data_IF_969992689691
#
_entry.id   IF_969992689691
#
_cell.length_a   1.000
_cell.length_b   1.000
_cell.length_c   1.000
_cell.angle_alpha   90.00
_cell.angle_beta   90.00
_cell.angle_gamma   90.00
#
_symmetry.space_group_name_H-M   'P 1'
#
loop_
_entity.id
_entity.type
_entity.pdbx_description
1 polymer ?
#
# COMPACT_ATOMS: atom_id res chain seq x y z
N UNK A 1 53.51 -55.80 18.58
CA UNK A 1 51.79 -55.53 17.42
C UNK A 1 51.19 -54.48 18.68
N UNK A 2 50.98 -54.38 19.46
CA UNK A 2 50.33 -53.61 20.34
C UNK A 2 50.65 -52.13 20.81
N UNK A 3 51.55 -51.37 20.37
CA UNK A 3 52.13 -50.24 20.64
C UNK A 3 51.58 -49.13 19.15
N UNK A 4 51.44 -49.81 17.85
CA UNK A 4 51.41 -49.18 16.90
C UNK A 4 49.43 -48.86 17.12
N UNK A 5 48.74 -49.34 17.65
CA UNK A 5 47.05 -48.72 17.70
C UNK A 5 47.12 -47.75 18.65
N UNK A 6 48.10 -47.67 19.82
CA UNK A 6 47.83 -46.61 20.69
C UNK A 6 48.37 -45.23 20.04
N UNK A 7 49.14 -44.85 18.93
CA UNK A 7 49.32 -44.15 18.24
C UNK A 7 48.52 -43.44 17.38
N UNK A 8 47.91 -44.10 16.92
CA UNK A 8 46.50 -44.29 15.80
C UNK A 8 45.77 -43.44 16.73
N UNK A 9 45.26 -43.91 17.66
CA UNK A 9 44.14 -43.56 18.48
C UNK A 9 44.09 -41.86 18.68
N UNK A 10 45.48 -41.61 19.53
CA UNK A 10 46.18 -40.35 20.36
C UNK A 10 46.02 -39.25 18.73
N UNK A 11 46.53 -39.82 17.21
CA UNK A 11 46.11 -38.82 16.62
C UNK A 11 44.66 -38.56 16.18
N UNK A 12 44.05 -39.47 15.80
CA UNK A 12 42.15 -39.06 15.61
C UNK A 12 41.55 -38.03 16.63
N UNK A 13 41.66 -38.69 18.22
CA UNK A 13 41.69 -37.25 19.27
C UNK A 13 42.15 -36.12 18.84
N UNK A 14 43.27 -36.06 18.70
CA UNK A 14 43.94 -34.43 18.12
C UNK A 14 43.15 -34.11 16.99
N UNK A 15 42.71 -34.79 15.69
CA UNK A 15 42.59 -34.09 14.81
C UNK A 15 40.40 -33.61 15.00
N UNK A 16 40.04 -34.69 15.45
CA UNK A 16 38.97 -34.10 16.12
C UNK A 16 38.40 -32.91 17.15
N UNK A 17 39.20 -32.65 17.93
CA UNK A 17 39.38 -31.75 18.67
C UNK A 17 40.12 -29.61 17.91
N UNK A 18 40.72 -30.07 16.75
CA UNK A 18 41.07 -29.20 16.02
C UNK A 18 39.89 -28.87 14.86
N UNK A 19 39.45 -30.24 14.42
CA UNK A 19 38.47 -29.72 13.47
C UNK A 19 36.72 -28.99 14.07
N UNK A 20 36.78 -29.47 15.00
CA UNK A 20 35.59 -29.29 16.69
C UNK A 20 35.96 -27.54 16.67
N UNK A 21 36.94 -27.63 17.04
CA UNK A 21 37.95 -25.83 17.18
C UNK A 21 37.89 -24.60 16.05
N UNK A 22 38.13 -25.32 14.86
CA UNK A 22 37.74 -24.59 13.38
C UNK A 22 35.95 -24.52 13.26
N UNK A 23 35.09 -24.93 13.90
CA UNK A 23 34.10 -25.25 13.46
C UNK A 23 33.22 -23.90 14.32
N UNK A 24 33.67 -23.70 15.22
CA UNK A 24 33.21 -22.52 16.10
C UNK A 24 34.09 -21.12 16.05
N UNK A 25 35.11 -21.18 15.77
CA UNK A 25 35.51 -20.36 15.36
C UNK A 25 34.89 -19.67 13.65
N UNK A 26 34.77 -20.45 12.82
CA UNK A 26 34.24 -20.19 11.37
C UNK A 26 32.76 -19.55 11.64
N UNK A 27 32.05 -19.96 12.89
CA UNK A 27 30.61 -19.56 12.90
C UNK A 27 30.66 -18.33 13.54
N UNK A 28 31.28 -17.48 14.14
CA UNK A 28 31.59 -15.85 14.74
C UNK A 28 31.72 -14.99 13.41
N UNK A 29 32.61 -15.70 12.66
CA UNK A 29 32.84 -14.57 11.20
C UNK A 29 31.71 -14.96 10.01
N UNK A 30 30.84 -16.05 9.59
CA UNK A 30 30.04 -16.05 8.89
C UNK A 30 28.75 -15.45 9.61
N UNK A 31 28.41 -15.50 11.16
CA UNK A 31 27.34 -15.17 11.87
C UNK A 31 27.05 -12.78 11.41
N UNK A 32 28.05 -12.39 10.95
CA UNK A 32 28.54 -11.11 10.16
C UNK A 32 27.79 -11.13 9.21
N UNK A 33 28.19 -12.07 8.33
CA UNK A 33 27.64 -12.25 7.00
C UNK A 33 26.27 -12.59 6.41
N UNK A 34 25.57 -13.55 8.18
CA UNK A 34 24.17 -13.75 7.96
C UNK A 34 23.17 -12.83 8.91
N UNK A 35 23.43 -11.96 9.42
CA UNK A 35 22.33 -10.55 10.08
C UNK A 35 21.32 -10.48 9.06
N UNK A 36 20.75 -11.04 8.34
CA UNK A 36 19.24 -10.82 7.20
C UNK A 36 18.93 -9.96 8.10
N UNK A 37 18.58 -8.86 7.45
CA UNK A 37 17.50 -8.00 7.84
C UNK A 37 16.11 -8.80 8.05
N UNK A 38 15.45 -8.07 9.20
CA UNK A 38 14.14 -8.40 9.70
C UNK A 38 13.18 -7.63 8.89
N UNK A 39 12.10 -8.20 8.39
CA UNK A 39 10.75 -8.03 7.62
C UNK A 39 10.00 -7.73 8.33
N UNK A 40 8.99 -6.49 8.08
CA UNK A 40 7.46 -6.31 8.98
C UNK A 40 6.97 -5.78 7.47
N UNK A 41 5.42 -6.41 8.04
CA UNK A 41 4.96 -6.19 6.81
C UNK A 41 2.95 -5.56 7.51
N UNK A 42 2.44 -4.97 6.57
CA UNK A 42 1.00 -3.89 6.71
C UNK A 42 0.32 -4.10 5.52
N UNK A 43 -0.78 -4.42 5.38
CA UNK A 43 -1.84 -4.54 4.57
C UNK A 43 -2.78 -2.81 4.89
N UNK A 44 -2.82 -2.27 3.50
CA UNK A 44 -3.59 -0.77 4.13
C UNK A 44 -4.29 -0.86 3.10
N UNK A 45 -5.81 -0.36 3.10
CA UNK A 45 -6.38 0.06 2.04
C UNK A 45 -6.84 1.46 1.49
N UNK A 46 -6.32 2.01 0.46
CA UNK A 46 -6.46 3.14 -0.35
C UNK A 46 -7.48 3.88 0.11
N UNK A 47 -7.57 5.03 0.21
CA UNK A 47 -9.13 5.89 -0.22
C UNK A 47 -9.49 5.65 -1.22
N UNK A 48 -11.03 5.55 -1.42
CA UNK A 48 -11.52 5.66 -2.52
C UNK A 48 -12.86 7.13 -2.67
N UNK A 49 -13.32 7.28 -3.60
CA UNK A 49 -13.83 8.14 -3.90
C UNK A 49 -14.94 7.32 -4.88
N UNK A 50 -16.59 7.23 -4.54
CA UNK A 50 -17.37 7.03 -5.32
C UNK A 50 -18.05 8.09 -5.89
N UNK A 51 -17.85 8.42 -7.91
CA UNK A 51 -18.30 9.23 -8.56
C UNK A 51 -19.77 9.52 -8.34
N UNK A 52 -20.00 10.76 -8.00
CA UNK A 52 -21.34 11.27 -8.61
C UNK A 52 -21.98 10.24 -9.67
N UNK A 53 -23.47 9.62 -9.56
CA UNK A 53 -23.88 9.59 -10.60
C UNK A 53 -24.44 10.07 -11.59
N UNK A 54 -23.31 10.38 -12.70
CA UNK A 54 -23.91 11.50 -13.81
C UNK A 54 -22.84 10.95 -15.04
N UNK A 55 -21.97 9.85 -14.53
CA UNK A 55 -20.84 9.67 -15.71
C UNK A 55 -21.23 8.02 -15.72
N UNK A 56 -22.05 7.95 -16.46
CA UNK A 56 -22.07 6.05 -17.31
C UNK A 56 -22.66 5.09 -16.31
N UNK A 57 -23.54 5.05 -16.15
CA UNK A 57 -24.69 3.87 -15.27
C UNK A 57 -23.59 2.65 -15.12
N UNK A 58 -23.01 2.37 -16.32
CA UNK A 58 -22.22 0.95 -15.63
C UNK A 58 -21.11 0.84 -14.96
N UNK A 59 -20.84 1.50 -13.93
CA UNK A 59 -19.63 1.48 -13.09
C UNK A 59 -19.97 2.24 -12.33
N UNK A 60 -20.87 2.08 -11.31
CA UNK A 60 -20.45 2.54 -10.00
C UNK A 60 -19.60 1.97 -9.01
N UNK A 61 -18.29 2.01 -9.38
CA UNK A 61 -17.30 1.27 -9.07
C UNK A 61 -15.99 2.11 -8.19
N UNK A 62 -16.06 1.92 -7.11
CA UNK A 62 -15.02 2.69 -5.72
C UNK A 62 -13.91 3.14 -6.58
N UNK A 63 -13.42 4.24 -7.03
CA UNK A 63 -12.40 4.54 -7.85
C UNK A 63 -11.25 4.79 -6.60
N UNK A 64 -10.00 4.51 -6.70
CA UNK A 64 -9.10 4.76 -5.84
C UNK A 64 -8.46 6.18 -6.16
N UNK A 65 -8.41 7.23 -4.57
CA UNK A 65 -7.72 8.22 -5.07
C UNK A 65 -6.55 8.80 -5.50
N UNK A 66 -5.72 7.65 -5.16
CA UNK A 66 -4.45 7.35 -5.84
C UNK A 66 -4.38 6.12 -7.07
N UNK A 67 -4.20 6.01 -8.11
CA UNK A 67 -3.51 4.86 -9.24
C UNK A 67 -2.76 4.14 -8.44
N UNK A 68 -2.26 2.45 -8.28
CA UNK A 68 -1.42 2.02 -8.09
C UNK A 68 0.54 2.56 -8.12
N UNK A 69 0.03 3.16 -9.41
CA UNK A 69 1.62 3.56 -9.61
C UNK A 69 1.92 4.56 -9.13
N UNK A 70 0.79 5.66 -9.02
CA UNK A 70 1.66 6.55 -8.35
C UNK A 70 1.24 6.39 -6.74
N UNK A 71 1.43 5.81 -6.16
CA UNK A 71 1.32 5.26 -4.68
C UNK A 71 2.80 4.49 -4.82
N UNK A 72 2.87 3.53 -5.88
CA UNK A 72 3.97 2.95 -5.81
C UNK A 72 5.61 3.90 -5.92
N UNK A 73 5.10 4.85 -7.29
CA UNK A 73 6.51 6.04 -7.17
C UNK A 73 6.56 6.50 -6.48
N UNK A 74 5.55 7.13 -5.75
CA UNK A 74 5.68 8.06 -4.53
C UNK A 74 6.55 7.34 -2.83
N UNK A 75 6.35 6.19 -3.24
CA UNK A 75 6.78 5.60 -1.93
C UNK A 75 8.48 4.35 -2.30
N UNK A 76 8.48 5.06 -3.51
CA UNK A 76 9.78 4.76 -4.17
C UNK A 76 10.87 5.84 -4.46
N UNK A 77 10.04 7.17 -3.92
CA UNK A 77 11.36 8.30 -4.36
C UNK A 77 12.04 7.99 -2.43
N UNK A 78 12.99 9.21 -2.73
CA UNK A 78 14.13 9.07 -2.14
C UNK A 78 13.74 10.23 -0.88
N UNK A 79 12.44 11.22 -1.01
CA UNK A 79 12.11 11.88 -0.43
C UNK A 79 11.02 11.15 1.07
N UNK A 80 10.26 10.32 0.05
CA UNK A 80 9.37 9.82 1.19
C UNK A 80 10.25 8.56 2.16
N UNK A 81 11.35 8.19 1.52
CA UNK A 81 12.16 7.25 2.43
C UNK A 81 12.62 8.28 3.54
N UNK A 82 13.21 9.82 3.12
CA UNK A 82 13.69 10.96 4.05
C UNK A 82 13.03 10.65 5.15
N UNK A 83 11.20 10.94 4.85
CA UNK A 83 10.29 11.09 5.37
C UNK A 83 10.12 10.04 6.80
N UNK A 84 10.18 8.76 6.00
CA UNK A 84 10.40 7.82 7.17
C UNK A 84 11.36 7.54 8.12
N UNK A 85 12.41 7.94 7.53
CA UNK A 85 13.66 7.96 8.34
C UNK A 85 13.44 8.99 9.70
N UNK A 86 13.33 10.51 9.43
CA UNK A 86 13.28 11.58 10.12
C UNK A 86 11.95 11.01 11.42
N UNK A 87 10.99 10.20 10.61
CA UNK A 87 9.47 10.11 11.70
C UNK A 87 10.42 8.76 12.67
N UNK A 88 11.26 7.93 12.34
CA UNK A 88 11.17 6.73 12.90
C UNK A 88 12.38 7.13 14.09
N UNK A 89 13.28 8.24 13.49
CA UNK A 89 14.25 8.46 14.21
C UNK A 89 15.65 7.65 13.94
N UNK A 90 15.60 6.74 12.83
CA UNK A 90 16.32 6.11 12.26
C UNK A 90 17.04 6.47 10.73
N UNK A 91 19.00 7.06 11.32
CA UNK A 91 18.68 7.85 9.95
C UNK A 91 19.20 6.76 8.50
N UNK A 92 20.04 5.21 9.19
CA UNK A 92 20.09 4.33 8.03
C UNK A 92 18.45 3.90 7.13
N UNK A 93 17.58 4.02 7.71
CA UNK A 93 16.40 3.90 6.60
C UNK A 93 16.42 4.81 5.67
N UNK A 94 16.85 6.12 5.32
CA UNK A 94 16.98 7.32 4.18
C UNK A 94 17.82 6.81 3.56
N UNK A 95 18.90 6.02 3.73
CA UNK A 95 19.64 5.12 2.43
C UNK A 95 19.44 3.94 2.13
N UNK A 96 18.44 3.22 2.95
CA UNK A 96 18.11 2.01 2.61
C UNK A 96 16.95 1.45 2.31
N UNK A 97 15.79 2.55 2.73
CA UNK A 97 14.47 2.17 1.57
C UNK A 97 14.11 2.63 0.13
N UNK A 98 14.60 3.39 -0.13
CA UNK A 98 14.51 3.76 -1.99
C UNK A 98 14.22 2.49 -2.63
N UNK A 99 12.94 1.90 -2.73
CA UNK A 99 12.30 0.90 -3.45
C UNK A 99 12.59 0.84 -5.22
N UNK A 100 13.73 0.33 -5.36
CA UNK A 100 14.39 0.34 -6.31
C UNK A 100 13.43 -0.37 -7.46
N UNK A 101 12.57 0.15 -8.79
CA UNK A 101 11.75 -0.40 -9.48
C UNK A 101 12.32 -1.80 -9.46
N UNK A 102 10.80 -2.67 -9.71
CA UNK A 102 11.37 -4.12 -10.63
C UNK A 102 12.15 -5.12 -10.06
N UNK A 103 12.32 -5.78 -9.04
CA UNK A 103 13.25 -6.98 -8.45
C UNK A 103 14.57 -5.94 -7.69
N UNK A 104 14.28 -4.60 -7.30
CA UNK A 104 15.11 -4.50 -6.41
C UNK A 104 15.31 -4.81 -4.89
N UNK A 105 16.63 -5.13 -4.66
CA UNK A 105 17.37 -5.38 -3.38
C UNK A 105 16.54 -4.39 -1.79
N UNK A 106 15.83 -3.16 -2.74
CA UNK A 106 15.59 -1.96 -1.53
C UNK A 106 15.42 -2.73 -0.30
N UNK A 107 14.97 -1.54 0.97
CA UNK A 107 14.35 -2.66 1.93
C UNK A 107 12.72 -2.09 2.24
N UNK A 108 12.08 -1.52 1.63
CA UNK A 108 10.94 -1.04 1.42
C UNK A 108 10.29 -1.54 0.06
N UNK A 109 9.19 -2.20 0.44
CA UNK A 109 8.41 -2.95 -0.93
C UNK A 109 7.03 -2.36 -0.76
N UNK A 110 6.36 -1.98 -1.43
CA UNK A 110 5.07 -2.13 -1.89
C UNK A 110 4.49 -3.00 -3.37
N UNK A 111 2.95 -3.45 -2.65
CA UNK A 111 2.62 -4.23 -3.76
C UNK A 111 1.27 -4.36 -3.63
N UNK A 112 0.41 -3.98 -5.04
CA UNK A 112 -0.70 -4.21 -4.61
C UNK A 112 -1.06 -5.72 -5.03
N UNK A 113 -2.44 -5.99 -4.38
CA UNK A 113 -2.79 -7.07 -3.81
C UNK A 113 -4.34 -7.26 -4.81
N UNK A 114 -4.35 -8.28 -5.38
CA UNK A 114 -5.90 -8.91 -6.25
C UNK A 114 -7.13 -7.68 -6.67
N UNK A 115 -7.08 -6.46 -5.38
CA UNK A 115 -8.41 -5.59 -5.47
C UNK A 115 -7.54 -4.45 -5.48
N UNK A 116 -8.16 -3.21 -6.29
CA UNK A 116 -7.36 -2.06 -6.46
C UNK A 116 -7.13 -0.98 -5.59
N UNK A 117 -7.39 -1.38 -4.64
CA UNK A 117 -7.53 -0.72 -3.56
C UNK A 117 -6.51 -1.33 -2.34
N UNK A 118 -6.23 -2.34 -2.59
CA UNK A 118 -5.48 -3.29 -1.35
C UNK A 118 -4.21 -3.37 -1.64
N UNK A 119 -3.08 -2.60 -1.06
CA UNK A 119 -1.72 -2.72 -1.01
C UNK A 119 -1.30 -3.08 0.30
N UNK A 120 0.25 -3.81 -0.20
CA UNK A 120 0.65 -4.59 1.10
C UNK A 120 2.34 -3.94 1.13
N UNK A 121 2.59 -3.10 2.04
CA UNK A 121 3.81 -2.45 2.74
C UNK A 121 4.40 -3.47 3.59
N UNK A 122 5.82 -3.45 2.84
CA UNK A 122 7.28 -4.59 3.54
C UNK A 122 8.09 -3.52 3.91
N UNK A 123 8.62 -3.37 5.19
CA UNK A 123 10.20 -2.91 5.37
C UNK A 123 10.91 -4.29 5.76
N UNK A 124 12.45 -3.52 5.77
CA UNK A 124 13.50 -4.81 6.23
C UNK A 124 14.23 -3.84 6.89
N UNK A 125 14.62 -4.12 7.85
CA UNK A 125 15.82 -2.74 8.87
C UNK A 125 16.62 -4.29 9.99
N UNK A 126 17.83 -3.55 10.33
CA UNK A 126 18.54 -4.40 10.54
C UNK A 126 18.13 -4.94 12.56
N UNK A 127 16.74 -4.30 12.95
CA UNK A 127 15.93 -4.59 14.17
C UNK A 127 14.62 -4.93 14.16
N UNK A 128 13.67 -5.85 14.87
CA UNK A 128 12.66 -6.00 14.89
C UNK A 128 11.75 -4.79 14.55
N UNK A 129 12.48 -3.64 15.89
CA UNK A 129 12.01 -2.44 16.02
C UNK A 129 11.87 -1.63 14.83
N UNK A 130 13.01 -1.48 14.51
CA UNK A 130 13.20 -0.36 13.39
C UNK A 130 12.33 -1.35 11.77
N UNK A 131 11.98 -1.88 11.59
CA UNK A 131 10.98 -2.51 10.74
C UNK A 131 9.50 -2.66 10.76
N UNK A 132 9.30 -2.60 12.19
CA UNK A 132 7.57 -2.03 12.87
C UNK A 132 7.49 -0.68 12.58
N UNK A 133 8.72 -0.16 12.72
CA UNK A 133 8.46 1.38 12.99
C UNK A 133 8.64 2.02 11.60
N UNK A 134 9.11 1.70 10.42
CA UNK A 134 9.64 1.69 8.99
C UNK A 134 7.80 1.43 8.63
N UNK A 135 7.59 0.23 8.99
CA UNK A 135 6.08 0.08 7.92
C UNK A 135 5.09 1.16 8.73
N UNK A 136 5.11 1.19 9.82
CA UNK A 136 4.24 2.16 10.51
C UNK A 136 4.05 3.36 10.39
N UNK A 137 5.36 4.20 10.16
CA UNK A 137 5.66 5.65 9.63
C UNK A 137 5.49 5.29 7.90
N UNK A 138 5.59 4.23 7.12
CA UNK A 138 4.67 4.38 5.97
C UNK A 138 3.76 4.61 5.69
N UNK A 139 2.69 3.78 6.55
CA UNK A 139 1.65 3.77 6.28
C UNK A 139 0.65 5.02 6.41
N UNK A 140 1.45 5.48 7.75
CA UNK A 140 0.92 6.71 8.53
C UNK A 140 1.12 8.28 7.46
N UNK A 141 1.95 8.21 7.00
CA UNK A 141 2.49 8.92 6.05
C UNK A 141 1.15 8.84 4.39
N UNK A 142 1.33 7.60 4.19
CA UNK A 142 0.18 7.46 3.19
C UNK A 142 -1.42 8.00 3.76
N UNK A 143 -1.73 7.50 4.70
CA UNK A 143 -2.92 8.03 5.38
C UNK A 143 -3.14 9.38 5.45
N UNK A 144 -1.88 10.10 5.76
CA UNK A 144 -2.25 11.29 5.98
C UNK A 144 -2.03 12.30 4.55
N UNK A 145 -1.57 11.73 3.44
CA UNK A 145 -1.19 12.23 2.15
C UNK A 145 -2.65 12.10 1.91
N UNK A 146 -3.11 11.36 1.89
CA UNK A 146 -4.64 10.68 1.17
C UNK A 146 -5.73 11.17 1.99
N UNK A 147 -5.50 11.48 3.83
CA UNK A 147 -6.59 12.36 4.19
C UNK A 147 -6.51 13.85 3.79
N UNK A 148 -5.50 14.07 3.48
CA UNK A 148 -5.66 15.77 2.88
C UNK A 148 -6.32 15.74 1.62
N UNK A 149 -5.70 15.01 0.34
CA UNK A 149 -6.59 14.48 -0.71
C UNK A 149 -7.88 14.49 -0.74
N UNK A 150 -8.21 13.87 0.39
CA UNK A 150 -9.96 13.74 0.57
C UNK A 150 -10.51 15.01 1.40
N UNK A 151 -9.83 15.90 2.23
CA UNK A 151 -10.24 16.94 2.53
C UNK A 151 -10.41 18.03 1.34
N UNK A 152 -9.70 17.85 0.50
CA UNK A 152 -9.23 18.95 -0.71
C UNK A 152 -10.87 18.52 -1.56
N UNK A 153 -10.80 16.98 -1.43
CA UNK A 153 -11.63 16.35 -2.41
C UNK A 153 -13.14 16.91 -2.06
N UNK A 154 -13.33 16.93 -1.03
CA UNK A 154 -14.47 17.55 -0.16
C UNK A 154 -14.64 18.76 -0.09
N UNK A 155 -13.51 19.52 0.18
CA UNK A 155 -13.75 21.24 -0.16
C UNK A 155 -14.25 21.63 -1.80
N UNK A 156 -13.79 20.73 -2.91
CA UNK A 156 -14.32 21.09 -3.83
C UNK A 156 -15.54 20.68 -4.39
N UNK A 157 -15.98 19.18 -3.69
CA UNK A 157 -17.45 19.40 -3.64
C UNK A 157 -18.70 20.14 -3.20
N UNK A 158 -17.71 20.92 -1.58
CA UNK A 158 -19.20 21.50 -1.35
C UNK A 158 -19.11 22.85 -2.40
N UNK A 159 -17.17 23.57 -2.30
CA UNK A 159 -18.01 24.51 -3.47
C UNK A 159 -18.59 24.19 -5.06
N UNK A 160 -18.87 23.13 -5.35
CA UNK A 160 -19.87 22.83 -6.28
C UNK A 160 -20.95 22.75 -5.99
N UNK A 161 -21.16 22.12 -4.33
CA UNK A 161 -22.57 22.46 -4.03
C UNK A 161 -23.43 23.82 -3.78
N UNK A 162 -22.25 24.56 -3.04
CA UNK A 162 -22.39 26.14 -3.03
C UNK A 162 -22.79 27.28 -4.31
N UNK A 163 -21.98 26.40 -5.31
CA UNK A 163 -21.72 27.54 -6.80
C UNK A 163 -23.39 26.88 -7.51
N UNK A 164 -23.21 25.95 -7.62
CA UNK A 164 -25.09 25.21 -8.00
C UNK A 164 -26.25 25.79 -7.08
N UNK A 165 -26.08 25.88 -5.86
CA UNK A 165 -27.04 26.78 -5.13
C UNK A 165 -27.24 27.53 -5.21
N UNK A 166 -26.48 29.06 -5.70
CA UNK A 166 -25.80 30.24 -6.17
C UNK A 166 -26.63 30.35 -7.37
N UNK A 167 -26.52 29.36 -8.21
CA UNK A 167 -27.15 28.95 -9.61
C UNK A 167 -28.55 29.48 -9.61
N UNK A 168 -29.35 28.28 -8.85
CA UNK A 168 -30.53 27.89 -8.80
C UNK A 168 -31.66 29.21 -7.91
N UNK A 169 -30.64 29.87 -6.90
CA UNK A 169 -31.43 31.04 -6.20
C UNK A 169 -31.31 32.31 -7.51
N UNK A 170 -30.29 32.09 -8.20
CA UNK A 170 -30.22 33.65 -9.15
C UNK A 170 -31.39 32.93 -10.33
N UNK A 171 -31.28 32.43 -10.52
CA UNK A 171 -32.57 31.65 -11.35
C UNK A 171 -33.48 31.52 -10.84
N UNK A 172 -34.06 31.16 -9.68
CA UNK A 172 -35.27 31.46 -8.97
C UNK A 172 -35.54 33.34 -8.93
N UNK A 173 -34.75 33.91 -8.68
CA UNK A 173 -34.58 35.52 -8.64
C UNK A 173 -35.06 35.97 -10.06
N UNK A 174 -34.63 35.30 -10.73
CA UNK A 174 -34.90 35.93 -12.75
C UNK A 174 -36.20 35.63 -12.87
N UNK A 175 -36.73 34.36 -12.79
CA UNK A 175 -37.68 33.32 -12.79
C UNK A 175 -39.21 34.35 -11.90
N UNK A 176 -38.62 34.91 -11.12
CA UNK A 176 -39.88 35.67 -9.96
C UNK A 176 -40.05 37.36 -10.77
N UNK A 177 -39.05 37.91 -11.05
CA UNK A 177 -39.02 39.35 -11.90
C UNK A 177 -39.70 39.48 -13.10
N UNK A 178 -39.47 38.28 -13.87
CA UNK A 178 -39.90 38.08 -15.21
C UNK A 178 -41.31 37.74 -15.39
N UNK A 179 -41.89 36.87 -13.79
CA UNK A 179 -43.41 36.05 -13.92
C UNK A 179 -43.97 37.48 -13.46
N UNK A 180 -43.42 38.40 -12.13
CA UNK A 180 -44.26 39.77 -11.79
C UNK A 180 -44.57 40.64 -13.10
N UNK A 181 -43.81 40.93 -14.03
CA UNK A 181 -43.71 41.86 -15.11
C UNK A 181 -44.40 41.30 -15.98
N UNK A 182 -44.66 40.11 -16.46
CA UNK A 182 -45.91 38.74 -17.38
C UNK A 182 -47.10 38.81 -16.60
N UNK A 183 -47.43 39.20 -15.39
CA UNK A 183 -48.50 39.17 -14.22
C UNK A 183 -49.03 40.66 -14.80
N UNK A 184 -48.42 41.98 -14.56
CA UNK A 184 -48.29 42.81 -14.91
C UNK A 184 -48.72 43.10 -15.92
N UNK A 185 -48.41 43.05 -16.89
CA UNK A 185 -48.65 42.84 -18.45
C UNK A 185 -50.47 42.36 -19.01
N UNK A 186 -50.83 40.99 -18.38
CA UNK A 186 -51.71 40.20 -18.44
C UNK A 186 -52.61 40.85 -17.63
N UNK A 187 -52.65 41.77 -16.65
CA UNK A 187 -53.62 42.85 -15.80
C UNK A 187 -53.84 44.05 -16.58
N UNK A 188 -52.79 44.70 -16.84
CA UNK A 188 -52.99 45.70 -18.39
C UNK A 188 -53.44 45.26 -19.63
N UNK A 189 -53.66 43.68 -19.77
CA UNK A 189 -54.21 43.93 -21.39
C UNK A 189 -55.35 44.16 -21.36
N UNK A 190 -55.96 44.86 -22.33
CA UNK A 190 -57.45 44.80 -22.48
C UNK A 190 -58.15 43.53 -22.42
N UNK A 191 -59.15 43.10 -21.83
CA UNK A 191 -59.93 41.73 -22.26
C UNK A 191 -60.39 41.31 -23.32
N UNK A 192 -60.63 42.79 -24.24
CA UNK A 192 -60.89 42.14 -26.04
C UNK A 192 -59.88 41.59 -26.87
N UNK A 193 -58.84 41.74 -26.31
CA UNK A 193 -57.32 40.98 -26.85
C UNK A 193 -56.79 40.10 -26.44
N UNK A 194 -57.99 39.07 -26.78
CA UNK A 194 -57.70 37.32 -26.21
C UNK A 194 -56.20 36.98 -27.09
N UNK A 195 -55.65 37.14 -28.18
CA UNK A 195 -54.56 37.03 -28.63
C UNK A 195 -53.37 36.87 -27.93
N UNK A 196 -53.14 38.35 -27.68
CA UNK A 196 -52.38 39.23 -26.84
C UNK A 196 -51.95 38.06 -25.24
N UNK A 197 -53.20 37.98 -25.28
CA UNK A 197 -53.53 37.50 -24.01
C UNK A 197 -53.04 36.12 -23.26
N UNK A 198 -53.86 35.36 -24.51
CA UNK A 198 -53.05 33.95 -24.80
C UNK A 198 -51.58 33.90 -24.70
N UNK A 199 -51.05 34.90 -25.83
CA UNK A 199 -49.57 34.57 -25.56
C UNK A 199 -48.43 35.02 -24.82
N UNK A 200 -49.29 35.67 -23.60
CA UNK A 200 -49.05 35.63 -22.09
C UNK A 200 -48.61 34.91 -21.44
N UNK A 201 -49.99 34.27 -21.43
CA UNK A 201 -50.60 32.85 -20.45
C UNK A 201 -49.56 31.38 -20.78
N UNK A 202 -49.32 31.62 -22.02
CA UNK A 202 -48.65 30.85 -22.87
C UNK A 202 -46.90 30.73 -22.30
N UNK A 203 -46.24 32.09 -22.35
CA UNK A 203 -45.10 32.51 -21.88
C UNK A 203 -44.55 32.24 -20.32
N UNK A 204 -45.91 32.56 -19.49
CA UNK A 204 -46.20 32.20 -18.18
C UNK A 204 -46.00 30.93 -17.82
N UNK A 205 -46.68 29.75 -18.87
CA UNK A 205 -46.79 28.60 -18.30
C UNK A 205 -45.05 27.86 -18.80
N UNK A 206 -44.42 28.53 -19.96
CA UNK A 206 -43.21 27.65 -20.60
C UNK A 206 -42.00 28.71 -19.59
N UNK A 207 -42.18 29.44 -18.41
CA UNK A 207 -41.53 30.07 -17.72
C UNK A 207 -41.48 29.15 -16.80
N UNK A 208 -42.49 28.71 -15.93
CA UNK A 208 -42.56 27.74 -14.94
C UNK A 208 -42.36 26.24 -15.21
N UNK A 209 -42.77 25.91 -16.34
CA UNK A 209 -42.16 24.62 -16.69
C UNK A 209 -40.46 24.40 -16.60
N UNK A 210 -39.83 25.76 -17.43
CA UNK A 210 -38.65 25.88 -17.07
C UNK A 210 -37.96 25.91 -15.99
N UNK A 211 -38.67 26.62 -14.91
CA UNK A 211 -38.09 26.69 -13.55
C UNK A 211 -38.57 25.47 -13.02
N UNK A 212 -39.60 24.48 -12.86
CA UNK A 212 -39.65 23.09 -12.78
C UNK A 212 -38.32 22.38 -13.23
N UNK A 213 -38.21 22.94 -14.61
CA UNK A 213 -36.69 21.74 -14.77
C UNK A 213 -35.68 22.35 -13.98
N UNK A 214 -34.87 23.43 -13.92
CA UNK A 214 -34.05 24.04 -13.15
C UNK A 214 -34.33 23.74 -11.67
N UNK A 215 -35.12 23.44 -11.15
CA UNK A 215 -35.62 22.88 -9.45
C UNK A 215 -34.93 21.36 -9.50
N UNK A 216 -35.16 20.92 -10.57
CA UNK A 216 -35.30 19.31 -10.77
C UNK A 216 -33.57 19.04 -10.78
N UNK A 217 -33.26 19.55 -11.80
CA UNK A 217 -31.27 20.01 -11.88
C UNK A 217 -30.57 20.32 -10.81
N UNK A 218 -31.14 21.19 -9.98
CA UNK A 218 -30.65 21.54 -9.01
C UNK A 218 -30.79 20.29 -8.14
N UNK A 219 -32.04 19.96 -7.72
CA UNK A 219 -32.22 18.72 -6.49
C UNK A 219 -31.47 17.30 -6.93
N UNK A 220 -31.41 16.77 -8.24
CA UNK A 220 -30.35 15.73 -9.14
C UNK A 220 -29.54 15.70 -8.41
N UNK A 221 -28.25 17.02 -8.55
CA UNK A 221 -27.42 17.45 -8.87
C UNK A 221 -26.86 17.46 -7.22
N UNK A 222 -27.47 17.97 -6.81
CA UNK A 222 -27.72 18.17 -4.86
C UNK A 222 -27.60 16.43 -4.25
N UNK A 223 -28.55 15.13 -4.77
CA UNK A 223 -28.52 13.84 -4.31
C UNK A 223 -27.03 13.64 -4.51
N UNK A 224 -26.72 13.85 -5.96
CA UNK A 224 -25.16 13.28 -6.76
C UNK A 224 -24.48 13.59 -5.31
N UNK A 225 -23.66 15.15 -5.04
CA UNK A 225 -23.07 15.57 -4.51
C UNK A 225 -23.25 14.50 -2.63
N UNK A 226 -24.69 14.54 -2.40
CA UNK A 226 -25.03 13.64 -1.42
C UNK A 226 -24.47 12.41 -0.83
N UNK A 227 -24.71 11.79 -2.58
CA UNK A 227 -24.36 10.03 -2.80
C UNK A 227 -22.82 9.70 -2.91
N UNK A 228 -21.95 11.04 -3.31
CA UNK A 228 -20.57 10.42 -3.32
C UNK A 228 -20.09 10.24 -2.28
N UNK A 229 -19.54 8.87 -2.14
CA UNK A 229 -19.10 8.52 -0.84
C UNK A 229 -17.59 8.79 -1.11
N UNK A 230 -17.00 9.19 0.39
CA UNK A 230 -15.61 9.35 0.31
C UNK A 230 -14.83 8.43 1.43
N UNK A 231 -14.51 7.15 1.43
CA UNK A 231 -13.73 6.55 2.20
C UNK A 231 -12.23 6.47 2.26
N UNK A 232 -12.14 6.70 4.01
CA UNK A 232 -10.36 6.99 4.13
C UNK A 232 -9.71 5.45 3.54
N UNK A 233 -8.47 6.49 3.63
CA UNK A 233 -7.23 5.86 3.67
C UNK A 233 -7.43 4.46 5.17
N UNK A 234 -7.16 3.34 5.09
CA UNK A 234 -7.11 2.33 6.36
C UNK A 234 -6.04 1.42 6.72
N UNK A 235 -5.82 1.02 7.92
CA UNK A 235 -5.25 0.15 8.05
C UNK A 235 -6.06 -1.15 8.52
N UNK A 236 -5.55 -2.36 7.09
CA UNK A 236 -6.26 -3.39 7.50
C UNK A 236 -6.07 -4.63 8.30
N UNK A 237 -4.47 -4.81 8.55
CA UNK A 237 -3.64 -5.40 9.50
C UNK A 237 -2.61 -4.55 10.38
N UNK A 238 -2.46 -5.42 11.75
CA UNK A 238 -1.44 -4.70 12.48
C UNK A 238 -0.17 -5.19 11.97
N UNK A 239 0.75 -4.03 12.25
CA UNK A 239 1.86 -4.66 11.65
C UNK A 239 3.00 -5.56 12.57
N UNK A 240 3.28 -5.98 11.44
CA UNK A 240 3.88 -8.03 11.95
C UNK A 240 5.14 -7.96 11.01
N UNK A 241 5.96 -8.51 12.21
CA UNK A 241 7.77 -9.37 11.90
C UNK A 241 7.09 -10.92 11.18
N UNK A 242 7.68 -10.36 10.12
CA UNK A 242 7.97 -11.84 9.16
C UNK A 242 8.84 -12.25 9.20
N UNK A 243 8.95 -13.41 10.12
CA UNK A 243 10.17 -14.34 10.51
C UNK A 243 10.09 -15.56 9.07
N UNK A 244 10.93 -15.43 8.50
CA UNK A 244 11.35 -16.22 7.22
C UNK A 244 12.04 -17.26 7.87
N UNK A 245 10.83 -18.43 7.45
CA UNK A 245 10.98 -20.00 7.93
C UNK A 245 11.79 -21.19 7.48
N UNK A 246 12.28 -20.31 5.96
CA UNK A 246 13.73 -20.79 5.22
C UNK A 246 14.96 -20.44 6.43
N UNK A 247 14.75 -19.51 7.33
CA UNK A 247 16.00 -19.17 7.82
C UNK A 247 16.24 -19.96 9.83
N UNK A 248 15.60 -20.85 10.20
CA UNK A 248 14.99 -21.25 11.70
C UNK A 248 16.82 -21.56 11.70
N UNK A 249 17.58 -21.01 12.55
CA UNK A 249 18.61 -21.93 13.80
C UNK A 249 18.59 -23.22 13.89
N UNK A 250 17.38 -24.34 14.08
CA UNK A 250 17.08 -25.38 14.04
C UNK A 250 17.46 -26.36 12.27
N UNK A 251 17.23 -25.40 11.25
CA UNK A 251 17.71 -26.06 10.31
C UNK A 251 19.04 -25.62 10.10
N UNK A 252 19.66 -24.79 10.53
CA UNK A 252 20.90 -24.08 10.21
C UNK A 252 22.14 -25.27 10.80
N UNK A 253 21.21 -25.94 11.81
CA UNK A 253 21.98 -26.72 13.04
C UNK A 253 21.50 -27.88 11.66
N UNK A 254 20.70 -28.58 11.60
CA UNK A 254 19.95 -29.80 10.92
C UNK A 254 21.44 -29.76 9.58
N UNK A 255 21.63 -28.71 8.64
CA UNK A 255 22.34 -28.06 7.67
C UNK A 255 23.80 -28.56 7.86
N UNK A 256 24.21 -28.09 9.07
CA UNK A 256 25.83 -28.06 9.61
C UNK A 256 25.90 -29.75 10.08
N UNK A 257 25.03 -30.14 11.24
CA UNK A 257 24.64 -31.71 11.46
C UNK A 257 24.93 -32.79 9.90
N UNK A 258 23.86 -32.01 9.05
CA UNK A 258 23.98 -32.85 7.85
C UNK A 258 25.82 -33.09 6.74
N UNK A 259 26.27 -31.72 6.86
CA UNK A 259 27.47 -31.55 6.24
C UNK A 259 28.57 -32.26 7.22
N UNK A 260 28.39 -32.01 8.95
CA UNK A 260 29.73 -32.95 9.68
C UNK A 260 29.47 -34.26 9.08
N UNK A 261 28.05 -34.62 9.09
CA UNK A 261 27.95 -36.33 8.87
C UNK A 261 28.54 -36.83 7.55
N UNK A 262 28.05 -36.13 6.67
CA UNK A 262 29.19 -36.16 5.19
C UNK A 262 30.22 -36.19 5.29
N UNK A 263 31.12 -35.30 5.36
CA UNK A 263 32.55 -35.43 5.69
C UNK A 263 32.84 -36.36 6.64
N UNK A 264 32.50 -36.70 7.89
CA UNK A 264 32.42 -38.35 8.68
C UNK A 264 32.45 -39.61 7.77
N UNK A 265 31.61 -39.45 6.52
CA UNK A 265 30.91 -40.33 5.97
C UNK A 265 32.42 -40.75 5.00
N UNK A 266 32.75 -39.16 4.23
CA UNK A 266 33.82 -39.60 3.96
C UNK A 266 35.50 -40.01 3.95
N UNK A 267 35.44 -39.39 5.16
CA UNK A 267 36.99 -39.33 5.87
C UNK A 267 36.96 -40.94 6.74
N UNK A 268 35.67 -41.69 6.24
CA UNK A 268 35.63 -43.19 7.33
C UNK A 268 35.93 -43.72 6.15
N UNK A 269 35.32 -43.47 4.96
CA UNK A 269 35.44 -44.36 3.65
C UNK A 269 36.89 -44.17 2.42
N UNK A 270 37.58 -43.41 3.02
CA UNK A 270 38.60 -43.21 2.38
C UNK A 270 39.83 -43.23 3.28
N UNK A 271 39.69 -43.54 5.02
CA UNK A 271 40.60 -44.07 5.37
C UNK A 271 40.59 -45.49 5.61
N UNK A 272 39.21 -46.15 5.23
CA UNK A 272 38.84 -47.70 4.96
C UNK A 272 39.12 -48.30 3.98
N UNK A 273 39.37 -47.59 2.71
CA UNK A 273 40.04 -47.69 1.68
C UNK A 273 41.35 -48.06 1.90
N UNK A 274 42.30 -47.25 2.43
CA UNK A 274 44.05 -47.08 2.75
C UNK A 274 44.50 -48.21 3.45
N UNK A 275 42.92 -48.83 4.13
CA UNK A 275 43.61 -50.16 5.59
C UNK A 275 43.39 -51.54 4.82
N UNK A 276 42.39 -51.43 3.75
CA UNK A 276 42.35 -52.70 2.81
C UNK A 276 43.70 -53.28 2.03
N UNK A 277 43.86 -52.17 1.61
CA UNK A 277 45.90 -52.42 0.36
C UNK A 277 46.70 -52.42 1.12
N UNK A 278 46.65 -52.64 2.33
CA UNK A 278 47.96 -53.34 3.33
C UNK A 278 47.88 -54.49 3.68
N UNK A 279 46.67 -55.19 3.33
CA UNK A 279 46.23 -56.43 3.83
C UNK A 279 46.45 -57.64 2.74
N UNK A 280 46.45 -57.28 1.58
CA UNK A 280 46.67 -58.03 0.32
C UNK A 280 48.21 -58.48 -0.06
N UNK A 281 49.31 -58.28 0.31
CA UNK A 281 50.51 -58.31 0.23
C UNK A 281 50.87 -59.34 1.64
N UNK A 282 50.29 -60.48 1.42
CA UNK A 282 50.99 -61.71 2.47
C UNK A 282 50.72 -63.04 1.82
#
# INVERSE_FOLDING_TARGET
>A
MMTKFAQVGRKIGIFAVIAMGLGAASGVGLQKLFFRKVSAVVSVEIAQIKPAQGADISSCELRPIDSAAEIITQMESADFAQLIASRTGVPSLASSLPALRFGGDGDLRVRERTRESLFQIRAKADTPQAALAAVRAAADLLIEDHDQKLQEARQILRDAEDRAQADYQETARLYNQVNERLSESINSTNPGDLAKTSMLEMLRRDLAVNMTKSKRAYEDARVEFRRSELKPTRLLTVPQVEFSLLGSPLRMAGVGALVGLLVTVIYATVIGASVRDETTEV
#
